data_IF_879678660858
#
_entry.id   IF_879678660858
#
_cell.length_a   1.000
_cell.length_b   1.000
_cell.length_c   1.000
_cell.angle_alpha   90.00
_cell.angle_beta   90.00
_cell.angle_gamma   90.00
#
_symmetry.space_group_name_H-M   'P 1'
#
loop_
_entity.id
_entity.type
_entity.pdbx_description
1 polymer ?
#
# COMPACT_ATOMS: atom_id res chain seq x y z
N UNK A 1 -11.72 -12.96 -7.98
CA UNK A 1 -12.65 -11.94 -7.40
C UNK A 1 -11.84 -11.53 -6.11
N UNK A 2 -11.32 -12.46 -5.47
CA UNK A 2 -10.59 -11.53 -4.01
C UNK A 2 -9.65 -10.12 -4.07
N UNK A 3 -9.00 -10.50 -5.26
CA UNK A 3 -7.97 -9.53 -5.90
C UNK A 3 -8.80 -7.89 -5.94
N UNK A 4 -9.65 -7.74 -6.04
CA UNK A 4 -10.80 -6.63 -6.15
C UNK A 4 -10.74 -5.50 -5.23
N UNK A 5 -10.97 -6.51 -4.17
CA UNK A 5 -10.38 -5.78 -2.57
C UNK A 5 -9.68 -5.05 -2.82
N UNK A 6 -8.33 -5.11 -3.82
CA UNK A 6 -7.11 -3.86 -3.66
C UNK A 6 -8.33 -2.21 -4.55
N UNK A 7 -9.26 -2.42 -4.81
CA UNK A 7 -9.63 -1.29 -5.60
C UNK A 7 -9.91 -0.38 -4.54
N UNK A 8 -10.98 -1.45 -3.24
CA UNK A 8 -11.63 -0.68 -1.96
C UNK A 8 -10.19 -0.25 -1.37
N UNK A 9 -9.21 -0.99 -1.21
CA UNK A 9 -8.29 -0.43 -0.18
C UNK A 9 -7.74 0.69 -1.06
N UNK A 10 -7.50 0.79 -2.41
CA UNK A 10 -7.14 1.75 -3.20
C UNK A 10 -7.77 3.38 -2.67
N UNK A 11 -8.94 2.94 -3.13
CA UNK A 11 -9.62 4.55 -2.68
C UNK A 11 -9.66 4.55 -1.42
N UNK A 12 -9.61 3.80 0.01
CA UNK A 12 -9.41 4.13 0.65
C UNK A 12 -8.05 4.70 1.44
N UNK A 13 -7.11 4.04 0.80
CA UNK A 13 -5.90 4.66 0.89
C UNK A 13 -5.36 6.29 0.22
N UNK A 14 -5.99 6.21 -1.01
CA UNK A 14 -6.51 7.88 -1.68
C UNK A 14 -7.41 8.46 -0.58
N UNK A 15 -8.61 8.28 0.37
CA UNK A 15 -9.00 9.38 0.84
C UNK A 15 -8.16 9.46 2.20
N UNK A 16 -7.37 8.26 2.57
CA UNK A 16 -5.99 8.59 3.83
C UNK A 16 -5.45 9.66 3.15
N UNK A 17 -4.84 9.68 1.76
CA UNK A 17 -4.14 10.71 1.68
C UNK A 17 -4.35 12.11 1.82
N UNK A 18 -5.60 12.20 1.11
CA UNK A 18 -6.69 13.42 1.60
C UNK A 18 -6.57 13.63 2.50
N UNK A 19 -7.10 13.17 3.81
CA UNK A 19 -6.74 13.70 5.31
C UNK A 19 -5.79 13.94 5.84
N UNK A 20 -4.42 13.14 4.97
CA UNK A 20 -3.08 13.58 5.51
C UNK A 20 -2.26 14.26 5.34
N UNK A 21 -2.53 14.85 3.63
CA UNK A 21 -2.59 16.14 3.41
C UNK A 21 -3.21 17.28 4.03
N UNK A 22 -4.15 17.74 4.36
CA UNK A 22 -4.80 18.40 4.79
C UNK A 22 -5.23 18.62 6.32
N UNK A 23 -4.50 17.39 6.86
CA UNK A 23 -3.69 17.49 8.34
C UNK A 23 -2.34 17.70 8.86
N UNK A 24 -1.62 17.88 7.45
CA UNK A 24 -0.08 17.91 7.88
C UNK A 24 -0.19 19.80 8.49
N UNK A 25 -1.26 20.54 7.99
CA UNK A 25 -0.86 22.38 8.64
C UNK A 25 -1.59 21.87 10.08
N UNK A 26 -1.95 20.74 10.88
CA UNK A 26 -2.16 20.84 12.38
C UNK A 26 -1.39 19.83 13.28
N UNK A 27 -0.38 18.96 12.21
CA UNK A 27 0.15 17.53 13.16
C UNK A 27 1.75 17.28 12.34
N UNK A 28 2.32 16.96 13.17
CA UNK A 28 3.21 16.23 12.31
C UNK A 28 3.47 14.87 11.72
N UNK A 29 4.69 14.81 10.86
CA UNK A 29 4.09 13.25 10.29
C UNK A 29 4.63 12.12 11.43
N UNK A 30 5.21 12.27 12.54
CA UNK A 30 5.26 11.69 13.77
C UNK A 30 3.75 11.26 14.57
N UNK A 31 3.19 12.34 14.90
CA UNK A 31 1.69 12.25 15.24
C UNK A 31 0.81 11.21 14.68
N UNK A 32 0.69 11.75 13.11
CA UNK A 32 -0.17 11.76 12.51
C UNK A 32 0.02 9.84 12.06
N UNK A 33 1.42 9.13 11.82
CA UNK A 33 1.83 8.00 11.92
C UNK A 33 1.44 7.10 13.25
N UNK A 34 1.74 7.64 14.64
CA UNK A 34 1.01 7.21 15.90
C UNK A 34 0.06 7.31 16.29
N UNK A 35 -0.99 8.14 15.94
CA UNK A 35 -2.36 8.34 15.53
C UNK A 35 -3.31 7.07 14.77
N UNK A 36 -2.86 7.51 13.78
CA UNK A 36 -3.46 6.16 12.85
C UNK A 36 -2.80 4.46 13.71
N UNK A 37 -1.88 4.56 14.07
CA UNK A 37 -1.16 2.91 14.45
C UNK A 37 -2.57 2.59 15.65
N UNK A 38 -2.38 3.84 16.39
CA UNK A 38 -3.39 3.81 17.85
C UNK A 38 -4.64 3.46 17.11
N UNK A 39 -5.23 4.40 16.44
CA UNK A 39 -6.37 4.08 16.01
C UNK A 39 -7.39 2.74 15.41
N UNK A 40 -5.71 2.19 14.62
CA UNK A 40 -5.85 0.78 13.99
C UNK A 40 -5.88 -0.05 14.82
N UNK A 41 -4.77 0.05 16.13
CA UNK A 41 -5.12 -1.04 16.97
C UNK A 41 -6.71 -0.83 18.10
N UNK A 42 -7.46 0.20 18.01
CA UNK A 42 -8.60 0.32 18.97
C UNK A 42 -9.20 -0.52 17.91
N UNK A 43 -9.75 0.04 16.80
CA UNK A 43 -10.61 -0.21 15.69
C UNK A 43 -10.51 -2.23 15.76
N UNK A 44 -9.15 -2.47 15.61
CA UNK A 44 -9.16 -4.18 15.50
C UNK A 44 -9.66 -4.87 16.71
N UNK A 45 -8.99 -4.10 17.98
CA UNK A 45 -9.78 -4.76 18.92
C UNK A 45 -10.71 -4.95 19.50
N UNK A 46 -11.93 -3.88 18.71
CA UNK A 46 -13.40 -3.71 18.85
C UNK A 46 -13.91 -4.24 18.26
N UNK A 47 -13.38 -4.58 17.26
CA UNK A 47 -13.70 -5.81 15.72
C UNK A 47 -13.85 -7.33 16.67
N UNK A 48 -12.35 -7.81 17.30
CA UNK A 48 -12.13 -8.72 17.95
C UNK A 48 -13.16 -9.08 18.95
N UNK A 49 -13.29 -8.15 19.81
CA UNK A 49 -14.26 -8.14 20.91
C UNK A 49 -15.23 -8.91 20.37
N UNK A 50 -16.03 -7.81 19.64
CA UNK A 50 -17.22 -8.29 18.98
C UNK A 50 -17.69 -9.40 17.94
N UNK A 51 -16.81 -9.93 17.03
CA UNK A 51 -16.62 -10.92 16.26
C UNK A 51 -16.29 -12.39 16.88
N UNK A 52 -15.80 -12.10 18.33
CA UNK A 52 -15.34 -12.98 19.03
C UNK A 52 -13.57 -13.61 18.00
N UNK A 53 -12.51 -13.31 18.51
CA UNK A 53 -11.06 -13.91 17.81
C UNK A 53 -9.65 -13.52 18.93
N UNK A 54 -9.00 -13.69 18.21
CA UNK A 54 -8.06 -13.82 19.34
C UNK A 54 -6.77 -12.80 18.49
N UNK A 55 -6.01 -12.11 19.43
CA UNK A 55 -4.79 -12.11 18.66
C UNK A 55 -3.56 -12.83 19.19
N UNK A 56 -3.66 -13.68 19.85
CA UNK A 56 -2.14 -14.95 19.49
C UNK A 56 -2.39 -15.34 18.15
N UNK A 57 -1.20 -15.65 18.04
CA UNK A 57 -0.77 -15.94 16.52
C UNK A 57 0.37 -17.18 16.91
N UNK A 58 0.39 -18.26 16.59
CA UNK A 58 1.64 -19.01 16.69
C UNK A 58 2.88 -18.59 15.48
N UNK A 59 3.00 -17.52 14.89
CA UNK A 59 3.72 -17.03 13.86
C UNK A 59 4.12 -15.50 14.63
N UNK A 60 4.70 -15.27 15.36
CA UNK A 60 4.46 -13.93 15.78
C UNK A 60 5.91 -13.04 15.42
N UNK A 61 6.78 -13.94 14.67
CA UNK A 61 8.41 -13.76 14.12
C UNK A 61 7.78 -13.41 12.79
N UNK A 62 7.18 -13.55 12.32
CA UNK A 62 6.73 -13.47 10.22
C UNK A 62 5.74 -11.98 10.50
N UNK A 63 4.73 -12.02 11.83
CA UNK A 63 3.89 -10.71 12.02
C UNK A 63 4.99 -9.24 12.53
N UNK A 64 5.79 -9.44 13.07
CA UNK A 64 7.23 -8.67 13.60
C UNK A 64 8.41 -8.04 12.21
N UNK A 65 8.93 -9.14 11.29
CA UNK A 65 8.94 -8.90 10.43
C UNK A 65 8.10 -8.23 9.63
N UNK A 66 6.71 -8.26 9.12
CA UNK A 66 5.90 -7.68 8.57
C UNK A 66 5.81 -6.21 9.06
N UNK A 67 5.63 -5.83 10.04
CA UNK A 67 5.41 -5.02 11.13
C UNK A 67 6.78 -4.43 10.46
N UNK A 68 8.32 -4.68 11.15
CA UNK A 68 9.03 -3.92 10.85
C UNK A 68 9.82 -3.49 9.71
N UNK A 69 9.51 -4.36 8.33
CA UNK A 69 9.57 -4.15 6.99
C UNK A 69 8.74 -2.86 6.35
N UNK A 70 7.67 -3.26 6.96
CA UNK A 70 6.43 -2.18 6.53
C UNK A 70 6.75 -1.02 6.52
N UNK A 71 6.89 -0.55 8.02
CA UNK A 71 7.25 0.15 8.41
C UNK A 71 8.55 1.41 8.58
N UNK A 72 9.57 0.40 8.42
CA UNK A 72 11.12 0.82 7.64
C UNK A 72 10.75 1.88 6.73
N UNK A 73 9.94 0.83 5.77
CA UNK A 73 9.49 1.27 3.70
C UNK A 73 8.96 2.12 3.93
N UNK A 74 7.55 2.35 4.85
CA UNK A 74 6.84 3.76 5.31
C UNK A 74 7.70 5.24 5.36
N UNK A 75 8.47 4.94 6.28
CA UNK A 75 9.21 5.79 7.05
C UNK A 75 10.06 6.62 5.93
N UNK A 76 11.44 5.50 5.26
CA UNK A 76 12.14 6.10 4.26
C UNK A 76 11.07 6.79 3.04
N UNK A 77 9.83 6.15 2.72
CA UNK A 77 8.88 6.81 1.63
C UNK A 77 8.54 8.18 2.06
N UNK A 78 8.23 8.46 3.71
CA UNK A 78 7.97 10.00 3.81
C UNK A 78 9.32 10.20 3.97
N UNK A 79 10.78 10.16 4.44
CA UNK A 79 11.50 10.66 4.10
C UNK A 79 12.00 11.42 3.08
N UNK A 80 12.17 10.35 1.91
CA UNK A 80 11.85 11.06 0.74
C UNK A 80 11.06 11.77 0.00
N UNK A 81 9.82 12.32 0.99
CA UNK A 81 8.91 13.70 0.33
C UNK A 81 9.36 15.19 0.38
N UNK A 82 10.48 15.00 1.59
CA UNK A 82 11.55 16.19 1.87
C UNK A 82 12.43 16.36 0.93
N UNK A 83 12.87 15.41 0.59
CA UNK A 83 14.24 15.82 -0.29
C UNK A 83 14.21 15.22 -1.69
N UNK A 84 12.53 15.08 -2.20
CA UNK A 84 12.21 14.74 -3.26
C UNK A 84 11.21 15.10 -4.06
N UNK A 85 10.51 15.76 -5.65
CA UNK A 85 9.06 15.93 -5.66
C UNK A 85 8.51 15.13 -5.34
N UNK A 86 7.36 15.36 -4.91
CA UNK A 86 5.94 14.04 -4.01
C UNK A 86 5.84 12.82 -5.47
N UNK A 87 5.93 13.54 -6.52
CA UNK A 87 5.77 13.00 -7.47
C UNK A 87 6.24 11.51 -8.16
N UNK A 88 7.82 12.30 -7.93
CA UNK A 88 9.01 11.27 -8.06
C UNK A 88 9.64 10.34 -6.96
N UNK A 89 8.98 10.64 -5.96
CA UNK A 89 9.10 9.90 -4.10
C UNK A 89 7.73 8.74 -4.39
N UNK A 90 7.01 9.27 -4.74
CA UNK A 90 5.31 7.74 -5.45
C UNK A 90 5.91 7.35 -6.28
N UNK A 91 6.38 7.81 -7.44
CA UNK A 91 6.58 6.78 -8.73
C UNK A 91 7.83 5.76 -8.32
N UNK A 92 8.76 6.07 -7.27
CA UNK A 92 9.71 5.09 -7.09
C UNK A 92 9.33 4.14 -6.32
N UNK A 93 8.49 4.38 -5.12
CA UNK A 93 7.62 3.74 -3.70
C UNK A 93 7.11 2.82 -4.95
N UNK A 94 5.76 2.87 -5.74
CA UNK A 94 5.13 2.34 -6.50
C UNK A 94 6.25 1.21 -7.80
N UNK A 95 7.37 1.03 -7.98
CA UNK A 95 8.20 0.27 -8.41
C UNK A 95 7.96 -0.78 -7.65
N UNK A 96 7.43 -0.85 -6.31
CA UNK A 96 7.11 -2.18 -5.40
C UNK A 96 6.25 -3.06 -6.57
N UNK A 97 5.03 -3.07 -6.74
CA UNK A 97 4.57 -3.82 -7.86
C UNK A 97 5.77 -4.43 -8.53
N UNK A 98 6.57 -4.03 -8.94
CA UNK A 98 7.51 -4.48 -10.49
C UNK A 98 8.48 -5.12 -9.62
N UNK A 99 8.90 -5.09 -8.15
CA UNK A 99 10.04 -5.79 -7.33
C UNK A 99 8.75 -7.33 -6.87
N UNK A 100 8.05 -6.85 -6.97
CA UNK A 100 6.86 -7.78 -6.72
C UNK A 100 6.82 -9.25 -7.25
N UNK A 101 7.20 -8.70 -8.83
CA UNK A 101 6.89 -9.81 -9.68
C UNK A 101 8.58 -10.13 -9.95
N UNK A 102 9.49 -9.72 -10.31
CA UNK A 102 10.52 -9.80 -9.89
C UNK A 102 10.88 -11.12 -8.78
N UNK A 103 10.82 -10.65 -7.59
CA UNK A 103 10.73 -11.63 -6.56
C UNK A 103 10.00 -13.02 -6.94
N UNK A 104 8.56 -12.60 -7.24
CA UNK A 104 8.14 -14.27 -7.69
C UNK A 104 8.75 -14.44 -8.53
N UNK A 105 9.02 -14.04 -9.62
CA UNK A 105 9.34 -15.04 -11.10
C UNK A 105 10.66 -15.69 -10.49
N UNK A 106 11.89 -14.86 -9.68
CA UNK A 106 13.48 -14.99 -9.19
C UNK A 106 12.81 -16.45 -8.49
N UNK A 107 12.12 -16.34 -7.56
CA UNK A 107 11.88 -17.42 -6.83
C UNK A 107 11.25 -18.79 -7.46
N UNK A 108 10.79 -18.31 -8.59
CA UNK A 108 9.63 -19.93 -9.14
C UNK A 108 11.03 -19.99 -9.58
N UNK A 109 11.63 -19.19 -10.79
CA UNK A 109 12.81 -20.01 -11.51
C UNK A 109 13.87 -20.75 -10.34
N UNK A 110 14.63 -20.28 -9.54
CA UNK A 110 15.30 -21.21 -8.61
C UNK A 110 14.73 -22.31 -8.19
N UNK A 111 13.15 -22.48 -7.78
CA UNK A 111 12.35 -23.63 -7.75
C UNK A 111 12.17 -25.11 -8.93
N UNK A 112 12.99 -24.26 -10.06
CA UNK A 112 12.81 -25.19 -11.23
C UNK A 112 11.40 -24.76 -12.15
N UNK A 113 10.50 -24.05 -11.76
CA UNK A 113 8.95 -23.70 -12.21
C UNK A 113 9.40 -23.20 -13.58
N UNK A 114 8.66 -23.82 -14.64
CA UNK A 114 8.77 -22.77 -15.59
C UNK A 114 7.60 -22.08 -16.03
N UNK A 115 6.39 -22.07 -15.16
CA UNK A 115 4.92 -21.16 -15.50
C UNK A 115 4.96 -20.40 -15.20
N UNK A 116 5.06 -19.05 -15.89
CA UNK A 116 5.11 -17.59 -15.72
C UNK A 116 3.83 -17.30 -16.02
N UNK A 117 3.54 -16.26 -15.23
CA UNK A 117 2.04 -15.62 -15.67
C UNK A 117 2.68 -14.21 -16.61
N UNK A 118 3.27 -14.80 -17.20
CA UNK A 118 4.26 -13.32 -18.08
C UNK A 118 2.72 -11.80 -18.43
N UNK A 119 1.91 -12.52 -19.17
CA UNK A 119 0.35 -11.58 -19.35
C UNK A 119 0.35 -10.89 -18.37
N UNK A 120 -0.01 -11.22 -16.94
CA UNK A 120 0.17 -10.14 -15.39
C UNK A 120 1.71 -9.12 -15.26
N UNK A 121 2.79 -9.88 -15.60
CA UNK A 121 3.72 -9.31 -15.66
C UNK A 121 4.06 -8.06 -16.47
N UNK A 122 3.43 -8.24 -17.58
CA UNK A 122 3.56 -6.84 -18.61
C UNK A 122 2.27 -6.19 -18.31
N UNK A 123 1.27 -6.49 -17.87
CA UNK A 123 0.21 -5.55 -17.34
C UNK A 123 0.80 -4.75 -15.84
N UNK A 124 1.29 -5.27 -15.25
CA UNK A 124 2.43 -4.44 -14.00
C UNK A 124 3.13 -3.42 -14.65
N UNK A 125 3.78 -3.64 -15.70
CA UNK A 125 4.92 -2.90 -16.44
C UNK A 125 4.06 -1.73 -17.01
N UNK A 126 2.85 -2.01 -17.85
CA UNK A 126 2.08 -1.37 -18.78
C UNK A 126 1.83 -0.10 -17.61
N UNK A 127 0.94 -0.45 -16.58
CA UNK A 127 0.19 0.25 -15.46
C UNK A 127 1.41 1.30 -15.07
N UNK A 128 2.45 0.80 -14.38
CA UNK A 128 3.60 1.55 -14.18
C UNK A 128 4.10 2.30 -15.25
N UNK A 129 4.19 2.04 -16.39
CA UNK A 129 3.95 3.34 -17.67
C UNK A 129 3.15 4.30 -17.57
N UNK A 130 1.92 3.89 -17.38
CA UNK A 130 1.05 5.20 -17.09
C UNK A 130 1.35 5.67 -15.69
N UNK A 131 1.38 5.05 -14.52
CA UNK A 131 1.86 5.93 -13.39
C UNK A 131 3.05 7.02 -13.61
N UNK A 132 4.26 6.83 -14.75
CA UNK A 132 5.03 8.01 -14.99
C UNK A 132 4.93 8.60 -15.41
N UNK A 133 3.98 8.14 -16.83
CA UNK A 133 3.40 9.62 -17.26
C UNK A 133 2.34 10.44 -16.73
N UNK A 134 1.61 10.35 -15.80
CA UNK A 134 0.64 10.79 -14.91
C UNK A 134 1.42 11.82 -13.75
N UNK A 135 2.68 11.03 -13.15
CA UNK A 135 3.22 12.13 -11.92
C UNK A 135 4.75 12.68 -12.78
N UNK A 136 5.34 12.42 -14.09
CA UNK A 136 6.29 12.83 -14.35
C UNK A 136 7.00 13.20 -13.46
N UNK A 137 7.58 12.00 -12.81
CA UNK A 137 8.80 12.06 -12.31
C UNK A 137 9.58 12.63 -12.32
N UNK A 138 10.65 13.60 -11.70
CA UNK A 138 11.87 14.73 -12.08
C UNK A 138 12.91 14.51 -11.15
N UNK A 139 14.23 14.54 -11.52
CA UNK A 139 15.10 14.53 -10.58
C UNK A 139 16.39 15.63 -10.81
N UNK A 140 16.64 16.23 -10.36
CA UNK A 140 18.07 17.05 -10.24
C UNK A 140 18.99 16.31 -10.08
N UNK A 141 20.33 17.01 -10.44
CA UNK A 141 21.62 15.94 -10.20
C UNK A 141 21.56 15.58 -9.18
N UNK A 142 21.61 16.48 -7.88
CA UNK A 142 22.00 16.69 -6.32
C UNK A 142 20.85 15.32 -5.60
N UNK A 143 19.67 14.94 -6.62
CA UNK A 143 18.64 14.47 -5.33
C UNK A 143 19.06 12.72 -5.71
N UNK A 144 19.82 12.53 -6.08
CA UNK A 144 20.36 10.78 -6.54
C UNK A 144 19.93 10.17 -5.09
N UNK A 145 20.81 10.27 -4.06
CA UNK A 145 20.31 10.06 -2.60
C UNK A 145 18.76 9.76 -2.17
N UNK A 146 18.38 10.76 -2.88
CA UNK A 146 16.77 10.44 -2.35
C UNK A 146 15.65 9.73 -3.08
N UNK A 147 16.67 9.67 -4.91
CA UNK A 147 16.28 8.53 -5.33
C UNK A 147 15.99 7.16 -4.73
N UNK A 148 17.75 7.11 -4.58
CA UNK A 148 17.81 5.71 -4.36
C UNK A 148 16.94 5.36 -2.67
N UNK A 149 16.73 6.22 -1.72
CA UNK A 149 15.87 5.64 -0.60
C UNK A 149 14.69 6.00 -0.86
N UNK A 150 14.08 6.30 -1.75
CA UNK A 150 12.59 6.48 -2.50
C UNK A 150 12.40 4.82 -3.24
N UNK A 151 13.31 4.54 -4.21
CA UNK A 151 13.89 3.14 -4.61
C UNK A 151 13.47 1.90 -3.51
N UNK A 152 14.91 2.07 -2.74
CA UNK A 152 14.95 0.99 -1.72
C UNK A 152 13.44 0.81 -0.46
N UNK A 153 12.96 2.11 -0.63
CA UNK A 153 11.46 1.94 0.25
C UNK A 153 10.63 1.11 -0.52
N UNK A 154 10.47 1.38 -1.96
CA UNK A 154 9.80 0.48 -2.69
C UNK A 154 10.33 -0.79 -2.68
N UNK A 155 11.15 -1.11 -2.64
CA UNK A 155 11.32 -2.77 -2.38
C UNK A 155 11.05 -2.59 -1.49
N UNK A 156 11.18 -2.63 -0.53
CA UNK A 156 10.86 -2.96 1.29
C UNK A 156 9.47 -2.92 1.21
N UNK A 157 8.38 -1.93 0.61
CA UNK A 157 7.28 -2.58 0.58
C UNK A 157 6.46 -3.50 -0.14
N UNK A 158 7.63 -4.05 -1.45
CA UNK A 158 6.94 -5.17 -2.38
C UNK A 158 7.43 -7.00 -1.09
N UNK A 159 8.78 -6.64 -0.44
CA UNK A 159 8.98 -7.61 0.67
C UNK A 159 7.69 -7.72 1.33
N UNK A 160 7.42 -6.15 2.18
CA UNK A 160 6.20 -6.52 2.85
C UNK A 160 4.87 -6.53 2.33
N UNK A 161 4.31 -6.40 1.96
CA UNK A 161 3.13 -6.68 0.11
C UNK A 161 3.25 -8.89 0.61
N UNK A 162 4.76 -9.32 -0.01
CA UNK A 162 4.79 -10.80 0.47
C UNK A 162 5.21 -11.68 1.22
N UNK A 163 5.42 -10.78 2.79
CA UNK A 163 4.98 -10.88 3.72
C UNK A 163 3.48 -11.03 4.09
N UNK A 164 2.82 -10.47 3.75
CA UNK A 164 1.19 -10.26 3.76
C UNK A 164 0.27 -11.77 2.91
N UNK A 165 0.90 -11.67 1.78
CA UNK A 165 0.88 -13.48 1.60
C UNK A 165 1.29 -14.79 1.79
N UNK A 166 2.50 -14.47 2.44
CA UNK A 166 3.47 -15.62 3.37
C UNK A 166 2.29 -16.00 4.28
N UNK A 167 1.68 -15.04 5.12
CA UNK A 167 1.01 -14.55 6.53
C UNK A 167 -0.26 -15.41 5.85
N UNK A 168 -1.09 -15.35 5.15
CA UNK A 168 -2.36 -15.70 4.45
C UNK A 168 -2.56 -17.28 4.27
N UNK A 169 -0.93 -17.86 3.15
CA UNK A 169 -1.16 -18.92 3.32
C UNK A 169 -0.85 -19.96 4.91
N UNK A 170 -0.15 -18.97 5.63
CA UNK A 170 -0.29 -19.77 7.10
C UNK A 170 -1.36 -19.79 8.02
N UNK A 171 -2.51 -19.45 6.92
CA UNK A 171 -3.93 -19.18 8.02
C UNK A 171 -3.91 -18.02 8.28
N UNK A 172 -3.66 -16.94 8.58
CA UNK A 172 -3.39 -15.75 9.75
C UNK A 172 -4.82 -15.17 8.87
N UNK A 173 -5.88 -14.83 10.23
CA UNK A 173 -6.51 -13.68 9.58
C UNK A 173 -6.50 -12.32 9.27
N UNK A 174 -7.32 -11.81 8.17
CA UNK A 174 -6.45 -10.03 8.05
C UNK A 174 -6.65 -9.04 9.14
N UNK A 175 -7.47 -9.67 10.28
CA UNK A 175 -7.47 -9.16 11.16
C UNK A 175 -6.24 -8.73 12.01
N UNK A 176 -5.77 -10.32 12.11
CA UNK A 176 -4.59 -10.32 13.06
C UNK A 176 -3.13 -9.48 12.47
N UNK A 177 -3.18 -9.83 10.97
CA UNK A 177 -2.12 -8.81 10.30
C UNK A 177 -2.02 -7.39 10.55
N UNK A 178 -3.47 -7.06 10.08
CA UNK A 178 -3.51 -5.59 10.49
C UNK A 178 -3.18 -4.87 11.73
N UNK A 179 -3.99 -5.81 13.02
CA UNK A 179 -3.33 -5.55 14.28
C UNK A 179 -1.87 -5.21 14.61
N UNK A 180 -1.28 -6.69 14.17
CA UNK A 180 0.24 -5.94 14.36
C UNK A 180 1.31 -5.58 14.12
N UNK A 181 0.38 -4.83 12.46
CA UNK A 181 1.24 -3.88 12.01
C UNK A 181 0.99 -2.66 12.51
N UNK A 182 -0.38 -2.35 13.12
CA UNK A 182 -0.97 -0.83 13.47
C UNK A 182 0.14 -0.71 15.04
N UNK A 183 0.27 -1.97 15.52
CA UNK A 183 0.99 -1.80 16.80
C UNK A 183 2.13 -1.26 16.58
N UNK A 184 3.22 -1.97 15.67
CA UNK A 184 4.35 -1.89 15.58
C UNK A 184 4.46 -0.75 15.01
N UNK A 185 3.30 0.20 14.00
CA UNK A 185 3.49 1.56 13.80
C UNK A 185 3.08 2.51 14.67
N UNK A 186 2.02 2.12 15.77
CA UNK A 186 1.94 2.79 16.84
C UNK A 186 3.46 2.98 17.80
N UNK A 187 4.15 2.24 17.91
CA UNK A 187 5.15 2.07 18.41
C UNK A 187 6.36 2.94 17.88
N UNK A 188 6.44 2.81 16.91
CA UNK A 188 7.55 3.71 15.89
C UNK A 188 7.13 5.35 15.96
N UNK A 189 5.63 5.13 15.78
CA UNK A 189 5.51 6.61 16.05
C UNK A 189 5.76 7.67 17.18
N UNK A 190 5.09 6.55 18.03
CA UNK A 190 5.60 6.82 19.77
C UNK A 190 7.29 6.95 19.76
N UNK A 191 7.96 6.08 19.46
CA UNK A 191 9.05 6.37 19.67
C UNK A 191 10.00 7.74 18.64
N UNK A 192 9.44 8.07 18.08
CA UNK A 192 10.00 8.82 16.85
C UNK A 192 9.12 9.86 17.61
N UNK A 193 7.88 10.26 18.15
CA UNK A 193 8.05 11.53 18.98
C UNK A 193 8.76 11.88 19.83
N UNK A 194 8.91 10.89 20.85
CA UNK A 194 10.18 10.96 21.61
C UNK A 194 11.08 11.56 21.29
N UNK A 195 11.73 10.83 20.43
CA UNK A 195 13.29 11.56 19.54
C UNK A 195 13.18 12.63 19.20
N UNK A 196 12.10 13.06 18.93
CA UNK A 196 11.90 14.79 18.29
C UNK A 196 12.14 15.49 19.23
N UNK A 197 11.76 15.28 20.44
CA UNK A 197 11.03 16.06 21.70
C UNK A 197 9.84 16.69 21.66
N UNK A 198 8.64 16.23 20.48
CA UNK A 198 7.50 16.38 20.29
C UNK A 198 6.93 15.65 21.52
N UNK A 199 6.21 16.15 22.30
CA UNK A 199 4.97 15.34 23.10
C UNK A 199 4.19 15.20 22.23
N UNK A 200 3.41 13.79 22.27
CA UNK A 200 2.23 14.14 21.04
C UNK A 200 1.00 14.24 22.06
N UNK A 201 -0.08 15.41 21.50
CA UNK A 201 -1.38 15.42 22.50
C UNK A 201 -0.95 16.68 23.03
N UNK A 202 0.23 17.69 23.42
CA UNK A 202 0.47 18.78 24.09
C UNK A 202 0.32 19.90 23.44
N UNK A 203 -0.29 19.90 22.22
CA UNK A 203 -1.22 21.02 22.05
C UNK A 203 -2.09 21.37 21.77
N UNK A 204 -2.85 22.59 21.37
CA UNK A 204 -4.62 22.50 21.19
C UNK A 204 -4.69 21.76 19.73
N UNK A 205 -5.83 21.11 20.49
CA UNK A 205 -6.57 19.95 18.85
C UNK A 205 -7.74 21.30 18.67
N UNK A 206 -7.99 20.97 17.33
CA UNK A 206 -9.12 21.75 16.31
C UNK A 206 -10.28 20.73 16.45
N UNK A 207 -11.55 20.59 16.40
CA UNK A 207 -12.38 20.05 15.87
C UNK A 207 -12.17 19.57 14.20
N UNK A 208 -11.18 20.30 13.39
CA UNK A 208 -11.12 19.85 12.00
C UNK A 208 -9.76 18.50 12.06
N UNK A 209 -8.76 19.14 13.04
CA UNK A 209 -7.96 18.36 12.66
C UNK A 209 -8.12 16.95 13.60
N UNK A 210 -8.42 16.98 14.57
CA UNK A 210 -9.65 15.34 15.09
C UNK A 210 -10.09 14.99 14.21
N UNK A 211 -11.01 15.27 13.55
CA UNK A 211 -11.94 14.46 12.51
C UNK A 211 -11.02 14.13 11.21
N UNK A 212 -10.13 14.97 10.91
CA UNK A 212 -9.26 14.14 10.19
C UNK A 212 -8.41 12.97 10.66
N UNK A 213 -7.42 13.19 11.70
CA UNK A 213 -6.82 12.06 12.34
C UNK A 213 -8.05 10.73 12.42
N UNK A 214 -9.25 11.26 13.11
CA UNK A 214 -10.11 9.70 13.09
C UNK A 214 -10.42 9.67 11.62
N UNK A 215 -10.61 10.36 10.90
CA UNK A 215 -10.49 9.70 9.34
C UNK A 215 -9.38 8.97 8.44
N UNK A 216 -8.19 9.44 8.99
CA UNK A 216 -7.17 8.70 8.41
C UNK A 216 -6.87 7.37 9.55
N UNK A 217 -6.98 7.29 10.64
CA UNK A 217 -6.96 5.75 10.95
C UNK A 217 -7.94 5.11 10.50
N UNK A 218 -9.02 5.33 10.63
CA UNK A 218 -10.53 4.52 10.39
C UNK A 218 -10.01 4.10 8.63
N UNK A 219 -10.18 5.21 7.78
CA UNK A 219 -9.71 4.61 6.31
C UNK A 219 -8.19 3.85 6.00
N UNK A 220 -7.65 4.13 6.85
CA UNK A 220 -6.20 3.27 6.67
C UNK A 220 -5.97 1.35 7.49
N UNK A 221 -6.81 1.88 8.40
CA UNK A 221 -7.32 0.26 9.21
C UNK A 221 -8.22 -0.26 7.99
N UNK A 222 -9.37 0.37 7.28
CA UNK A 222 -10.51 -0.75 6.62
C UNK A 222 -9.66 -0.74 4.97
N UNK A 223 -9.03 0.08 4.68
CA UNK A 223 -7.42 -0.07 3.75
C UNK A 223 -6.90 -1.59 3.98
N UNK A 224 -6.10 -1.26 4.98
CA UNK A 224 -5.25 -2.12 5.27
C UNK A 224 -5.63 -3.53 5.63
N UNK A 225 -7.15 -3.81 5.83
CA UNK A 225 -7.88 -5.49 6.08
C UNK A 225 -8.14 -5.44 4.22
N UNK A 226 -8.83 -4.68 3.51
CA UNK A 226 -8.88 -4.84 2.35
C UNK A 226 -7.42 -5.37 1.33
N UNK A 227 -6.46 -4.80 1.77
CA UNK A 227 -5.76 -5.00 0.87
C UNK A 227 -5.10 -6.30 1.59
N UNK A 228 -5.07 -6.40 3.08
CA UNK A 228 -4.75 -7.87 3.13
C UNK A 228 -5.42 -8.91 2.92
N UNK A 229 -6.71 -8.71 2.70
CA UNK A 229 -7.30 -9.96 2.37
C UNK A 229 -7.67 -10.19 0.78
N UNK A 230 -7.02 -8.44 -0.31
CA UNK A 230 -6.60 -9.18 -1.54
C UNK A 230 -5.25 -9.89 -1.62
N UNK A 231 -4.45 -9.31 -1.14
CA UNK A 231 -3.02 -10.09 -1.27
C UNK A 231 -3.17 -11.92 -0.15
N UNK A 232 -4.13 -12.20 0.72
CA UNK A 232 -3.95 -13.06 1.25
C UNK A 232 -4.81 -14.08 -0.04
N UNK A 233 -5.99 -13.65 -0.30
CA UNK A 233 -6.80 -15.07 -1.15
C UNK A 233 -6.89 -14.56 -2.71
N UNK A 234 -5.96 -13.23 -3.32
CA UNK A 234 -6.16 -12.92 -4.91
C UNK A 234 -5.04 -13.28 -5.04
N UNK A 235 -4.99 -13.61 -6.28
CA UNK A 235 -3.80 -13.47 -7.39
C UNK A 235 -2.71 -12.36 -7.31
N UNK A 236 -1.32 -12.24 -7.03
CA UNK A 236 0.04 -11.58 -5.93
C UNK A 236 -0.57 -10.64 -7.20
N UNK A 237 -0.16 -11.01 -8.54
CA UNK A 237 0.24 -9.95 -9.60
C UNK A 237 -0.88 -9.04 -10.11
N UNK A 238 -2.47 -9.87 -10.27
CA UNK A 238 -3.23 -8.81 -10.06
C UNK A 238 -3.23 -7.86 -8.95
N UNK A 239 -3.45 -8.29 -8.17
CA UNK A 239 -3.01 -7.68 -6.56
C UNK A 239 -2.51 -6.54 -6.58
N UNK A 240 -1.64 -6.55 -7.11
CA UNK A 240 -0.05 -5.57 -7.39
C UNK A 240 -0.19 -4.39 -8.52
N UNK A 241 -0.62 -5.00 -9.52
CA UNK A 241 -1.55 -3.97 -10.85
C UNK A 241 -2.56 -2.95 -10.33
N UNK A 242 -3.22 -3.96 -10.08
CA UNK A 242 -4.80 -3.20 -9.16
C UNK A 242 -4.57 -2.07 -8.12
N UNK A 243 -3.16 -2.10 -7.07
CA UNK A 243 -3.04 -1.14 -6.18
C UNK A 243 -2.39 0.07 -7.22
N UNK A 244 -2.46 0.04 -8.57
CA UNK A 244 -2.43 1.27 -8.89
C UNK A 244 -3.30 2.50 -9.05
N UNK A 245 -4.50 1.23 -8.93
CA UNK A 245 -5.54 2.15 -9.02
C UNK A 245 -5.76 3.90 -7.88
N UNK A 246 -4.72 3.70 -6.69
CA UNK A 246 -4.69 4.03 -5.73
C UNK A 246 -4.50 5.74 -6.31
N UNK A 247 -3.35 5.64 -7.41
CA UNK A 247 -2.77 6.57 -8.15
C UNK A 247 -3.89 7.70 -8.89
N UNK A 248 -4.78 6.64 -9.49
CA UNK A 248 -5.93 7.23 -10.11
C UNK A 248 -6.79 8.00 -9.45
N UNK A 249 -7.05 7.13 -8.14
CA UNK A 249 -8.16 7.76 -7.12
C UNK A 249 -7.40 9.57 -6.83
N UNK A 250 -6.41 8.88 -6.05
CA UNK A 250 -5.64 10.13 -5.75
C UNK A 250 -5.36 11.40 -6.78
N UNK A 251 -4.87 11.39 -7.88
CA UNK A 251 -5.23 12.34 -8.63
C UNK A 251 -6.75 13.04 -9.64
N UNK A 252 -7.47 12.37 -9.31
CA UNK A 252 -9.26 12.35 -9.16
C UNK A 252 -9.64 13.15 -8.37
N UNK A 253 -9.02 13.21 -6.82
CA UNK A 253 -9.09 13.64 -5.86
C UNK A 253 -8.39 15.07 -5.46
N UNK A 254 -7.10 15.29 -6.10
CA UNK A 254 -6.32 16.08 -6.38
C UNK A 254 -7.11 17.07 -7.63
N UNK A 255 -7.36 17.05 -8.22
CA UNK A 255 -8.47 17.46 -9.33
C UNK A 255 -9.55 18.50 -8.85
N UNK A 256 -10.70 17.42 -7.67
CA UNK A 256 -11.58 17.73 -7.42
C UNK A 256 -11.63 18.93 -6.22
N UNK A 257 -10.49 18.53 -5.31
CA UNK A 257 -10.29 19.29 -4.02
C UNK A 257 -9.24 20.42 -4.41
N UNK A 258 -8.27 20.33 -4.36
CA UNK A 258 -7.25 21.61 -4.83
C UNK A 258 -7.29 21.88 -6.69
N UNK A 259 -8.06 21.58 -7.35
CA UNK A 259 -7.90 21.95 -8.86
C UNK A 259 -6.75 22.31 -9.30
N UNK A 260 -6.04 20.56 -9.20
CA UNK A 260 -4.70 20.11 -9.84
C UNK A 260 -4.92 19.82 -11.21
N UNK A 261 -4.75 20.40 -12.55
CA UNK A 261 -5.31 20.57 -13.92
C UNK A 261 -4.17 19.11 -14.26
N UNK A 262 -4.89 17.93 -14.71
CA UNK A 262 -4.20 16.82 -15.57
C UNK A 262 -4.17 17.60 -16.56
N UNK A 263 -2.64 17.70 -17.06
CA UNK A 263 -2.63 18.05 -18.65
C UNK A 263 -3.08 16.45 -19.35
N UNK A 264 -2.50 16.85 -20.80
CA UNK A 264 -2.84 15.39 -21.66
C UNK A 264 -2.26 14.50 -21.65
N UNK A 265 -0.90 14.57 -20.99
CA UNK A 265 0.07 12.91 -20.47
C UNK A 265 -0.65 12.29 -19.40
N UNK A 266 -0.99 13.73 -18.39
CA UNK A 266 -2.11 12.88 -17.01
C UNK A 266 -2.88 12.01 -17.40
N UNK A 267 -4.12 12.36 -18.43
CA UNK A 267 -5.65 11.87 -18.93
C UNK A 267 -5.05 10.69 -19.78
N UNK A 268 -3.51 10.55 -20.49
CA UNK A 268 -3.44 9.14 -20.74
C UNK A 268 -3.11 8.76 -19.74
N UNK A 269 -2.07 8.60 -19.32
CA UNK A 269 -1.37 7.80 -18.01
C UNK A 269 -2.56 7.41 -16.85
N UNK A 270 -3.95 8.03 -16.72
CA UNK A 270 -4.57 7.34 -16.40
C UNK A 270 -5.26 6.54 -16.61
N UNK A 271 -5.72 7.05 -18.18
CA UNK A 271 -6.64 5.68 -19.22
C UNK A 271 -6.10 4.63 -19.29
N UNK A 272 -4.16 4.90 -19.29
CA UNK A 272 -3.60 3.48 -19.51
C UNK A 272 -3.40 2.79 -17.93
N UNK A 273 -3.81 3.51 -17.21
CA UNK A 273 -3.75 2.67 -15.53
C UNK A 273 -4.76 1.63 -15.35
N UNK A 274 -5.97 2.16 -15.33
CA UNK A 274 -7.50 1.73 -15.83
C UNK A 274 -7.24 0.28 -17.16
N UNK A 275 -6.62 1.21 -17.78
CA UNK A 275 -6.90 -0.05 -18.89
C UNK A 275 -6.49 -1.53 -18.79
N UNK A 276 -5.07 -0.91 -18.48
CA UNK A 276 -4.59 -2.21 -17.85
C UNK A 276 -4.83 -2.90 -16.63
N UNK A 277 -5.41 -2.38 -15.27
CA UNK A 277 -6.51 -3.11 -14.45
C UNK A 277 -7.30 -3.93 -15.06
N UNK A 278 -8.03 -3.16 -15.76
CA UNK A 278 -9.26 -4.10 -16.41
C UNK A 278 -8.94 -5.13 -17.23
N UNK A 279 -7.51 -5.06 -18.32
CA UNK A 279 -7.16 -6.19 -19.12
C UNK A 279 -6.55 -7.40 -18.33
N UNK A 280 -5.92 -6.80 -16.96
CA UNK A 280 -5.50 -7.85 -16.28
C UNK A 280 -6.55 -8.80 -15.29
N UNK A 281 -7.44 -7.92 -14.76
CA UNK A 281 -8.76 -8.60 -14.18
C UNK A 281 -9.19 -9.98 -15.51
N UNK A 282 -9.46 -9.33 -16.62
CA UNK A 282 -10.01 -10.32 -17.28
C UNK A 282 -9.00 -11.58 -17.81
N UNK A 283 -7.98 -11.45 -17.87
CA UNK A 283 -6.73 -12.23 -18.02
C UNK A 283 -6.65 -13.13 -17.01
N UNK A 284 -6.28 -12.34 -15.65
CA UNK A 284 -6.66 -13.37 -14.37
C UNK A 284 -7.88 -14.50 -14.41
N UNK A 285 -8.69 -14.14 -14.67
CA UNK A 285 -9.99 -15.07 -14.70
C UNK A 285 -9.96 -15.88 -15.94
N UNK A 286 -9.71 -15.26 -17.12
CA UNK A 286 -9.53 -16.90 -18.37
C UNK A 286 -8.46 -17.59 -17.98
N UNK A 287 -6.99 -17.12 -17.03
CA UNK A 287 -6.48 -18.06 -16.40
C UNK A 287 -6.37 -19.68 -15.88
N UNK A 288 -7.74 -18.43 -14.77
CA UNK A 288 -8.11 -19.31 -13.37
C UNK A 288 -9.33 -20.77 -14.47
N UNK A 289 -10.00 -20.35 -15.27
CA UNK A 289 -11.27 -20.87 -15.62
C UNK A 289 -10.52 -22.21 -16.54
N UNK A 290 -9.30 -21.91 -17.41
CA UNK A 290 -8.46 -23.00 -18.25
C UNK A 290 -8.37 -23.88 -17.08
N UNK A 291 -7.41 -23.35 -15.83
CA UNK A 291 -7.28 -24.25 -14.64
C UNK A 291 -8.15 -25.50 -14.22
N UNK A 292 -8.96 -24.51 -13.58
CA UNK A 292 -10.66 -25.48 -13.47
C UNK A 292 -10.34 -26.26 -14.05
N UNK A 293 -11.15 -26.28 -15.45
CA UNK A 293 -11.59 -26.76 -16.61
C UNK A 293 -10.72 -27.87 -16.34
N UNK A 294 -9.26 -28.22 -16.41
CA UNK A 294 -8.23 -29.00 -16.91
C UNK A 294 -8.40 -29.60 -15.62
N UNK A 295 -8.22 -29.61 -14.51
CA UNK A 295 -8.42 -30.14 -13.41
C UNK A 295 -10.16 -30.71 -13.06
N UNK A 296 -10.95 -30.54 -13.81
CA UNK A 296 -12.42 -31.37 -13.75
C UNK A 296 -11.98 -32.32 -14.79
N UNK A 297 -11.57 -32.75 -15.30
CA UNK A 297 -10.91 -33.61 -16.70
C UNK A 297 -10.20 -34.32 -16.27
N UNK A 298 -9.29 -34.62 -15.24
CA UNK A 298 -8.77 -35.33 -14.60
C UNK A 298 -9.46 -35.57 -13.03
#
# INVERSE_FOLDING_TARGET
MQSLWMLVASLLFSIMGVCVKLSAAYYSTAEIVLCRGLIGVCCISALILVRGGTIRTPFPRDHFIRGGIGVIALWLWFYSFGVLPVATATTFNYTSSIWMAVMLFGAAWWKGQKQFEWGLAATVLLSFFGVALLLRPSMAGDEVIGGGIALLSGILSAVAYLQIRKLGLLGEPEYRVVFYFSLTGFLAGLAACIISGHIPFWHAHTLKGTLLIAGIGVSATLAQIAMTRAYRLGNTLLTANLQYTGIAFSSLFGLLIWDDALGWLGWTGLAIIMMSGIVSTFYSQRVQQTVRARSAAL
#
